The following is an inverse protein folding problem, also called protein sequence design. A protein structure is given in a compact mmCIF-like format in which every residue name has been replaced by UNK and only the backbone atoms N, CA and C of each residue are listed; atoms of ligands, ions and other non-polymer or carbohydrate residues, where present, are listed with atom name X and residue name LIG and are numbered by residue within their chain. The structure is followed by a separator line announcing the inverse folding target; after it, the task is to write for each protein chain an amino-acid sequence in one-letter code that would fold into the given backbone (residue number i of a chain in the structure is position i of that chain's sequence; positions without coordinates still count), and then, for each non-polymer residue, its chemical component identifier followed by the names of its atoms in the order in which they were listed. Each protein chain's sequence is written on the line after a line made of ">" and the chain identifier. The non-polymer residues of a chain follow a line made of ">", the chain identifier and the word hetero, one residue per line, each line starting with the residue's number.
data_IF_409451984081
#
_entry.id   IF_409451984081
#
_cell.length_a   1.000
_cell.length_b   1.000
_cell.length_c   1.000
_cell.angle_alpha   90.00
_cell.angle_beta   90.00
_cell.angle_gamma   90.00
#
_symmetry.space_group_name_H-M   'P 1'
#
loop_
_entity.id
_entity.type
_entity.pdbx_description
1 polymer ?
#
# COMPACT_ATOMS: atom_id res chain seq x y z
N UNK A 1 -30.20 -36.83 15.22
CA UNK A 1 -31.43 -35.79 15.07
C UNK A 1 -31.37 -36.46 13.17
N UNK A 2 -32.73 -35.78 12.98
CA UNK A 2 -33.80 -36.59 12.31
C UNK A 2 -33.63 -36.61 10.73
N UNK A 3 -33.69 -37.65 9.93
CA UNK A 3 -33.15 -37.82 8.64
C UNK A 3 -35.19 -37.08 7.53
N UNK A 4 -35.90 -36.23 8.17
CA UNK A 4 -37.07 -35.76 7.86
C UNK A 4 -37.14 -34.81 7.44
N UNK A 5 -35.94 -34.19 7.17
CA UNK A 5 -35.42 -32.36 6.73
C UNK A 5 -35.32 -32.47 5.28
N UNK A 6 -34.77 -33.68 4.74
CA UNK A 6 -34.74 -33.30 3.25
C UNK A 6 -35.52 -33.50 2.43
N UNK A 7 -37.29 -33.28 2.23
CA UNK A 7 -37.96 -33.56 1.29
C UNK A 7 -38.93 -32.09 1.21
N UNK A 8 -38.65 -31.20 2.09
CA UNK A 8 -39.07 -29.93 1.75
C UNK A 8 -38.66 -28.57 1.70
N UNK A 9 -37.51 -29.06 1.17
CA UNK A 9 -37.16 -27.89 0.20
C UNK A 9 -37.38 -28.16 -1.55
N UNK A 10 -38.15 -28.23 -2.00
CA UNK A 10 -38.28 -28.84 -3.96
C UNK A 10 -39.48 -28.47 -3.77
N UNK A 11 -39.26 -27.39 -4.30
CA UNK A 11 -40.28 -25.75 -5.14
C UNK A 11 -40.53 -24.70 -4.25
N UNK A 12 -39.69 -23.68 -4.24
CA UNK A 12 -39.98 -22.45 -4.65
C UNK A 12 -38.81 -21.75 -4.54
N UNK A 13 -38.19 -21.12 -6.01
CA UNK A 13 -37.49 -20.07 -6.06
C UNK A 13 -36.23 -20.64 -6.24
N UNK A 14 -35.75 -20.91 -7.42
CA UNK A 14 -34.64 -21.60 -7.64
C UNK A 14 -34.20 -19.85 -8.73
N UNK A 15 -34.83 -19.17 -8.84
CA UNK A 15 -33.67 -17.96 -9.51
C UNK A 15 -33.41 -16.75 -8.38
N UNK A 16 -33.44 -16.48 -7.37
CA UNK A 16 -32.97 -15.55 -6.52
C UNK A 16 -31.32 -16.01 -6.12
N UNK A 17 -30.95 -17.18 -5.46
CA UNK A 17 -29.65 -17.99 -5.28
C UNK A 17 -28.70 -17.93 -5.77
N UNK A 18 -29.45 -17.84 -7.59
CA UNK A 18 -28.37 -17.64 -8.83
C UNK A 18 -27.54 -16.04 -8.70
N UNK A 19 -28.20 -15.21 -8.47
CA UNK A 19 -27.79 -13.64 -8.20
C UNK A 19 -26.92 -13.32 -7.19
N UNK A 20 -27.00 -13.68 -6.14
CA UNK A 20 -25.69 -13.28 -5.17
C UNK A 20 -24.34 -14.50 -5.71
N UNK A 21 -24.73 -15.65 -6.44
CA UNK A 21 -23.38 -16.15 -6.62
C UNK A 21 -22.89 -15.53 -7.58
N UNK A 22 -23.58 -14.70 -8.78
CA UNK A 22 -22.82 -14.11 -9.88
C UNK A 22 -22.16 -12.63 -9.67
N UNK A 23 -22.49 -12.12 -8.01
CA UNK A 23 -21.79 -10.95 -7.75
C UNK A 23 -20.26 -10.88 -7.02
N UNK A 24 -20.51 -12.37 -6.56
CA UNK A 24 -19.05 -12.24 -5.09
C UNK A 24 -17.74 -13.02 -6.20
N UNK A 25 -18.00 -13.52 -7.53
CA UNK A 25 -16.88 -14.24 -8.16
C UNK A 25 -16.03 -13.58 -9.38
N UNK A 26 -16.41 -12.37 -9.22
CA UNK A 26 -15.73 -11.20 -10.14
C UNK A 26 -14.45 -9.96 -9.32
N UNK A 27 -13.77 -10.56 -8.04
CA UNK A 27 -12.73 -9.95 -7.72
C UNK A 27 -11.81 -10.85 -7.64
N UNK A 28 -11.21 -12.15 -8.14
CA UNK A 28 -10.02 -12.56 -8.06
C UNK A 28 -9.07 -11.43 -9.68
N UNK A 29 -8.82 -10.15 -9.17
CA UNK A 29 -8.40 -9.59 -9.41
C UNK A 29 -6.69 -10.23 -9.66
N UNK A 30 -6.44 -10.61 -10.80
CA UNK A 30 -4.85 -10.90 -11.15
C UNK A 30 -4.55 -9.07 -11.06
N UNK A 31 -3.30 -9.40 -9.93
CA UNK A 31 -2.39 -7.88 -9.78
C UNK A 31 -1.70 -7.79 -11.26
N UNK A 32 -2.46 -7.04 -12.48
CA UNK A 32 -1.43 -6.57 -13.47
C UNK A 32 -1.06 -5.38 -13.54
N UNK A 33 -0.20 -5.08 -12.24
CA UNK A 33 0.85 -3.98 -12.75
C UNK A 33 0.26 -3.55 -13.87
N UNK A 34 0.19 -1.67 -14.06
CA UNK A 34 0.81 -1.26 -15.43
C UNK A 34 1.68 -1.02 -16.21
N UNK A 35 1.22 -2.12 -17.48
CA UNK A 35 2.77 -2.04 -18.00
C UNK A 35 3.23 -0.82 -18.54
N UNK A 36 5.25 -0.18 -18.55
CA UNK A 36 5.26 1.01 -18.92
C UNK A 36 4.77 0.86 -20.74
N UNK A 37 4.59 1.76 -21.54
CA UNK A 37 4.34 2.11 -22.89
C UNK A 37 5.49 1.72 -23.68
N UNK A 38 6.07 0.68 -24.99
CA UNK A 38 7.21 1.14 -25.52
C UNK A 38 7.29 2.36 -25.84
N UNK A 39 6.87 3.90 -25.64
CA UNK A 39 7.10 4.99 -26.28
C UNK A 39 8.61 5.59 -25.47
N UNK A 40 9.65 6.09 -25.71
CA UNK A 40 10.30 6.51 -25.23
C UNK A 40 10.17 8.18 -24.78
N UNK A 41 11.46 8.92 -24.10
CA UNK A 41 11.23 10.19 -24.03
C UNK A 41 11.43 11.04 -25.03
N UNK A 42 11.89 10.49 -25.76
CA UNK A 42 12.08 11.07 -27.03
C UNK A 42 10.87 11.45 -28.09
N UNK A 43 9.70 10.22 -27.91
CA UNK A 43 8.48 10.48 -28.31
C UNK A 43 7.41 11.45 -27.93
N UNK A 44 7.14 11.43 -26.13
CA UNK A 44 6.55 12.09 -25.51
C UNK A 44 6.57 13.51 -25.59
N UNK A 45 8.20 13.62 -25.65
CA UNK A 45 8.46 15.44 -25.56
C UNK A 45 8.11 15.79 -27.02
N UNK A 46 7.15 14.89 -27.73
CA UNK A 46 6.46 15.71 -28.63
C UNK A 46 5.40 16.07 -28.53
N UNK A 47 4.94 15.75 -27.32
CA UNK A 47 3.20 15.77 -27.39
C UNK A 47 2.98 17.13 -26.65
N UNK A 48 1.81 17.52 -26.02
CA UNK A 48 1.37 18.09 -25.70
C UNK A 48 1.50 17.98 -24.03
N UNK A 49 2.56 19.00 -23.26
CA UNK A 49 3.02 19.38 -21.88
C UNK A 49 1.44 19.80 -21.33
N UNK A 50 1.09 19.06 -20.30
CA UNK A 50 -0.25 19.38 -19.15
C UNK A 50 0.66 20.38 -18.16
N UNK A 51 0.21 21.47 -18.34
CA UNK A 51 1.22 22.60 -17.02
C UNK A 51 0.17 22.13 -15.52
N UNK A 52 0.92 22.70 -14.77
CA UNK A 52 0.33 22.23 -13.34
C UNK A 52 1.24 20.83 -12.69
N UNK A 53 1.71 19.83 -13.66
CA UNK A 53 2.50 19.07 -13.06
C UNK A 53 3.46 18.49 -13.83
N UNK A 54 4.60 19.91 -13.63
CA UNK A 54 5.85 19.96 -13.75
C UNK A 54 6.46 18.59 -14.55
N UNK A 55 6.30 18.97 -16.23
CA UNK A 55 6.63 18.04 -17.12
C UNK A 55 6.47 16.55 -17.12
N UNK A 56 5.70 16.22 -16.00
CA UNK A 56 5.29 15.11 -15.52
C UNK A 56 4.17 14.53 -16.68
N UNK A 57 3.13 14.73 -16.45
CA UNK A 57 1.83 14.94 -17.47
C UNK A 57 2.01 14.85 -18.74
N UNK A 58 1.70 14.42 -19.82
CA UNK A 58 1.95 14.57 -21.18
C UNK A 58 0.12 14.54 -22.07
N UNK A 59 0.14 14.63 -23.18
CA UNK A 59 -1.30 14.82 -24.03
C UNK A 59 -0.93 14.09 -25.43
N UNK A 60 -1.92 13.22 -25.64
CA UNK A 60 -1.10 13.07 -27.21
C UNK A 60 -3.19 12.71 -27.26
N UNK A 61 -3.76 13.22 -28.54
CA UNK A 61 -4.90 12.98 -28.70
C UNK A 61 -5.59 12.90 -27.40
N UNK A 62 -6.68 11.57 -27.00
CA UNK A 62 -7.61 11.79 -26.31
C UNK A 62 -6.80 10.47 -24.93
N UNK A 63 -5.14 10.75 -24.81
CA UNK A 63 -4.81 10.08 -23.87
C UNK A 63 -3.37 11.07 -23.62
N UNK A 64 -3.25 10.67 -22.09
CA UNK A 64 -2.84 10.99 -21.47
C UNK A 64 -1.28 10.13 -21.08
N UNK A 65 -0.21 10.61 -20.50
CA UNK A 65 1.01 9.93 -20.70
C UNK A 65 1.41 10.36 -19.38
N UNK A 66 2.03 9.70 -18.12
CA UNK A 66 3.00 9.62 -17.20
C UNK A 66 4.42 9.33 -17.55
N UNK A 67 5.18 10.64 -17.53
CA UNK A 67 6.30 10.33 -17.22
C UNK A 67 7.07 10.25 -16.25
N UNK A 68 7.30 8.79 -15.75
CA UNK A 68 8.35 9.00 -14.55
C UNK A 68 9.52 8.42 -13.98
N UNK A 69 10.43 9.08 -13.65
CA UNK A 69 11.53 8.89 -13.60
C UNK A 69 12.01 7.66 -12.34
N UNK A 70 12.79 6.78 -12.99
CA UNK A 70 12.83 5.44 -11.83
C UNK A 70 14.26 5.10 -12.66
N UNK A 71 14.75 4.51 -11.45
CA UNK A 71 15.98 4.08 -10.82
C UNK A 71 17.17 4.29 -10.02
N UNK A 72 17.48 3.20 -8.86
CA UNK A 72 18.30 3.42 -7.54
C UNK A 72 19.57 4.00 -7.80
N UNK A 73 20.17 3.44 -8.68
CA UNK A 73 21.79 3.76 -9.16
C UNK A 73 21.96 4.62 -10.33
N UNK A 74 21.07 3.99 -11.30
CA UNK A 74 20.87 5.28 -12.56
C UNK A 74 19.77 5.53 -12.56
N UNK A 75 18.93 6.91 -13.27
CA UNK A 75 17.46 6.71 -12.87
C UNK A 75 17.36 7.28 -14.91
N UNK A 76 16.69 6.44 -15.07
CA UNK A 76 15.74 6.31 -16.69
C UNK A 76 14.46 6.73 -16.59
N UNK A 77 14.20 7.30 -17.26
CA UNK A 77 12.31 8.11 -18.10
C UNK A 77 11.76 6.87 -18.26
N UNK A 78 10.73 6.23 -17.52
CA UNK A 78 9.56 5.24 -18.01
C UNK A 78 8.39 6.67 -18.39
N UNK A 79 8.20 4.95 -19.45
CA UNK A 79 6.16 6.35 -19.77
C UNK A 79 5.51 5.18 -19.54
N UNK A 80 4.16 5.66 -18.75
CA UNK A 80 3.33 4.54 -18.69
C UNK A 80 1.73 6.04 -19.46
N UNK A 81 1.07 4.91 -19.68
CA UNK A 81 -0.17 5.35 -20.04
C UNK A 81 -1.39 5.37 -19.33
N UNK A 82 -1.61 6.67 -19.03
CA UNK A 82 -2.34 6.85 -17.74
C UNK A 82 -4.06 7.34 -18.23
N UNK A 83 -4.95 6.45 -17.54
CA UNK A 83 -6.37 6.41 -17.78
C UNK A 83 -6.23 7.39 -17.46
N UNK A 84 -8.03 7.96 -18.10
CA UNK A 84 -8.64 9.02 -17.69
C UNK A 84 -8.99 9.02 -16.54
N UNK A 85 -9.46 7.88 -15.47
CA UNK A 85 -10.00 8.32 -14.49
C UNK A 85 -9.14 8.62 -13.04
N UNK A 86 -7.37 8.16 -13.46
CA UNK A 86 -6.53 8.72 -12.70
C UNK A 86 -6.37 9.80 -13.37
N UNK A 87 -6.32 10.09 -14.50
CA UNK A 87 -6.17 11.77 -14.42
C UNK A 87 -7.00 12.53 -13.89
N UNK A 88 -8.42 12.23 -13.92
CA UNK A 88 -9.28 13.00 -13.30
C UNK A 88 -9.21 13.25 -11.73
N UNK A 89 -8.62 11.95 -11.26
CA UNK A 89 -8.35 12.36 -9.79
C UNK A 89 -6.84 13.44 -9.36
N UNK A 90 -6.06 13.37 -10.75
CA UNK A 90 -5.28 14.76 -10.54
C UNK A 90 -5.81 16.36 -10.84
N UNK A 91 -6.95 16.12 -11.77
CA UNK A 91 -7.97 17.42 -11.99
C UNK A 91 -8.76 17.94 -10.89
N UNK A 92 -9.18 17.06 -10.47
CA UNK A 92 -9.84 17.08 -8.86
C UNK A 92 -8.89 17.74 -7.73
N UNK A 93 -7.59 17.19 -7.82
CA UNK A 93 -7.13 17.40 -6.55
C UNK A 93 -7.49 16.63 -5.21
N UNK A 94 -7.80 15.51 -5.69
CA UNK A 94 -8.20 14.05 -4.74
C UNK A 94 -7.06 13.57 -4.73
N UNK A 95 -6.23 13.48 -5.47
CA UNK A 95 -4.60 12.55 -5.40
C UNK A 95 -3.90 13.56 -5.63
N UNK A 96 -2.30 13.49 -5.15
CA UNK A 96 -1.36 14.09 -5.90
C UNK A 96 -0.81 13.30 -6.92
N UNK A 97 -0.08 13.55 -7.82
CA UNK A 97 0.98 13.18 -8.87
C UNK A 97 1.80 12.43 -8.02
N UNK A 98 2.34 12.63 -7.23
CA UNK A 98 3.45 11.08 -6.16
C UNK A 98 2.63 9.76 -6.00
N UNK A 99 0.96 10.27 -5.64
CA UNK A 99 0.23 9.00 -5.17
C UNK A 99 -0.31 8.39 -6.63
N UNK A 100 -0.49 8.80 -7.45
CA UNK A 100 -0.74 8.81 -8.87
C UNK A 100 0.40 7.73 -9.30
N UNK A 101 1.10 8.45 -9.39
CA UNK A 101 2.85 7.81 -9.84
C UNK A 101 3.14 6.38 -8.89
N UNK A 102 2.88 6.39 -7.70
CA UNK A 102 3.01 5.13 -6.83
C UNK A 102 2.15 4.08 -7.16
N UNK A 103 0.89 4.37 -7.61
CA UNK A 103 -0.28 3.71 -8.06
C UNK A 103 0.01 2.70 -9.08
N UNK A 104 0.34 4.01 -10.52
CA UNK A 104 0.98 3.48 -11.68
C UNK A 104 1.56 2.03 -11.79
N UNK A 105 2.92 2.69 -10.66
CA UNK A 105 4.00 1.30 -10.76
C UNK A 105 3.78 0.38 -9.75
N UNK A 106 3.33 0.16 -8.41
CA UNK A 106 2.77 -0.63 -7.65
C UNK A 106 1.17 -1.21 -7.80
N UNK A 107 0.55 -0.88 -8.42
CA UNK A 107 -1.18 -1.34 -8.43
C UNK A 107 -1.60 -0.63 -7.47
N UNK A 108 -1.07 -0.36 -6.22
CA UNK A 108 -1.92 0.26 -4.69
C UNK A 108 -1.75 1.65 -4.71
N UNK A 109 -2.42 2.24 -3.86
CA UNK A 109 -2.60 3.33 -3.54
C UNK A 109 -1.12 3.91 -2.32
N UNK A 110 -0.39 4.24 -2.22
CA UNK A 110 0.62 4.28 -1.08
C UNK A 110 0.06 4.38 0.12
N UNK A 111 0.28 3.54 1.33
CA UNK A 111 -0.42 3.34 3.00
C UNK A 111 -0.33 4.79 3.08
N UNK A 112 -1.55 4.83 3.99
CA UNK A 112 -1.98 6.00 5.28
C UNK A 112 -1.17 6.34 6.19
N UNK A 113 -0.41 7.56 6.31
CA UNK A 113 0.45 7.25 7.71
C UNK A 113 -0.12 5.98 8.84
N UNK A 114 -1.48 6.25 8.99
CA UNK A 114 -1.86 5.58 10.06
C UNK A 114 -1.78 4.22 9.43
N UNK A 115 -2.09 3.51 8.56
CA UNK A 115 -1.42 1.98 8.05
C UNK A 115 0.03 1.84 8.28
N UNK A 116 1.19 2.55 7.78
CA UNK A 116 2.21 3.51 8.37
C UNK A 116 2.35 2.51 9.40
N UNK A 117 2.02 3.58 10.41
CA UNK A 117 2.49 3.23 11.41
C UNK A 117 1.77 1.86 12.35
N UNK A 118 0.83 1.31 12.11
CA UNK A 118 -0.02 0.03 12.29
C UNK A 118 0.89 -1.09 11.65
N UNK A 119 1.66 -0.81 10.88
CA UNK A 119 2.38 -1.68 9.82
C UNK A 119 4.22 -1.89 10.86
N UNK A 120 4.55 -0.52 10.89
CA UNK A 120 5.64 -0.24 11.87
C UNK A 120 5.36 -1.13 13.45
N UNK A 121 4.09 -0.45 13.66
CA UNK A 121 3.59 -0.97 15.13
C UNK A 121 3.87 -2.75 15.17
N UNK A 122 3.17 -3.24 14.17
CA UNK A 122 3.44 -4.91 14.06
C UNK A 122 5.04 -5.10 13.69
N UNK A 123 6.00 -4.83 13.08
CA UNK A 123 7.41 -4.80 12.75
C UNK A 123 7.78 -4.56 14.27
N UNK A 124 7.56 -4.27 14.94
CA UNK A 124 8.26 -3.68 16.25
C UNK A 124 8.20 -5.12 16.93
N UNK A 125 6.19 -5.21 17.21
CA UNK A 125 6.05 -6.44 17.88
C UNK A 125 6.68 -7.36 17.89
N UNK A 126 6.77 -7.76 16.62
CA UNK A 126 7.70 -9.03 16.31
C UNK A 126 8.74 -9.39 16.46
N UNK A 127 9.68 -8.06 16.11
CA UNK A 127 10.92 -8.33 16.66
C UNK A 127 11.66 -7.69 18.16
N UNK A 128 10.78 -6.54 18.53
CA UNK A 128 10.94 -6.04 19.67
C UNK A 128 12.14 -5.25 20.35
N UNK A 129 13.31 -5.78 19.47
CA UNK A 129 14.57 -5.01 19.47
C UNK A 129 14.86 -3.95 19.04
N UNK A 130 13.66 -3.25 18.08
CA UNK A 130 13.77 -1.55 18.02
C UNK A 130 12.90 -0.70 19.26
N UNK A 131 12.55 -1.29 20.24
CA UNK A 131 11.90 -0.87 21.77
C UNK A 131 13.11 0.08 22.44
N UNK A 132 14.54 -1.33 21.88
CA UNK A 132 15.67 -0.97 23.07
C UNK A 132 16.63 -0.15 22.17
N UNK A 133 17.05 0.13 20.42
CA UNK A 133 17.92 0.21 19.77
C UNK A 133 16.97 2.17 19.59
N UNK A 134 15.91 2.40 19.07
CA UNK A 134 15.37 3.08 19.09
C UNK A 134 13.99 3.94 19.81
N UNK A 135 14.56 4.75 20.72
CA UNK A 135 13.32 5.95 21.69
C UNK A 135 12.60 6.02 21.01
N UNK A 136 12.32 6.74 19.46
CA UNK A 136 11.31 6.43 18.85
C UNK A 136 10.46 5.96 18.38
N UNK A 137 10.60 4.55 18.85
CA UNK A 137 10.02 3.73 18.52
C UNK A 137 8.80 3.56 19.49
N UNK A 138 8.66 4.39 20.65
CA UNK A 138 7.87 3.92 21.64
C UNK A 138 6.48 5.47 21.46
N UNK A 139 7.14 6.18 20.73
CA UNK A 139 5.82 7.21 20.25
C UNK A 139 4.66 6.37 19.61
N UNK A 140 4.47 5.04 18.69
CA UNK A 140 3.61 4.01 18.33
C UNK A 140 2.69 3.65 19.23
N UNK A 141 3.33 3.86 20.61
CA UNK A 141 2.66 2.52 21.40
C UNK A 141 1.73 3.43 22.85
N UNK A 142 1.60 3.21 23.90
CA UNK A 142 0.77 3.06 24.61
C UNK A 142 1.57 3.03 25.91
N UNK A 143 1.49 3.95 27.06
CA UNK A 143 2.40 4.12 28.10
C UNK A 143 1.86 2.41 28.73
N UNK A 144 0.88 2.05 28.88
CA UNK A 144 0.69 0.46 29.18
C UNK A 144 0.93 -0.70 28.43
N UNK A 145 1.12 -0.61 27.18
CA UNK A 145 1.75 -1.14 25.97
C UNK A 145 3.06 -1.44 26.27
N UNK A 146 3.76 -0.54 26.31
CA UNK A 146 5.31 -0.04 27.10
C UNK A 146 5.74 -1.04 28.26
N UNK A 147 4.87 -0.60 29.23
CA UNK A 147 4.51 -1.73 30.48
C UNK A 147 5.14 -3.19 30.37
N UNK A 148 4.27 -3.22 29.31
CA UNK A 148 4.58 -4.85 29.27
C UNK A 148 5.29 -5.06 27.88
N UNK A 149 6.01 -4.49 27.13
CA UNK A 149 6.91 -5.06 25.95
C UNK A 149 8.03 -4.52 26.71
N UNK A 150 8.29 -3.53 27.14
CA UNK A 150 9.94 -3.09 27.41
C UNK A 150 10.90 -4.00 28.32
N UNK A 151 9.96 -4.89 29.01
CA UNK A 151 10.91 -5.72 29.46
C UNK A 151 10.91 -7.25 28.82
N UNK A 152 10.07 -7.51 27.75
CA UNK A 152 10.25 -8.64 27.32
C UNK A 152 11.29 -8.20 26.03
N UNK A 153 11.52 -6.90 26.08
CA UNK A 153 12.36 -6.42 24.91
C UNK A 153 13.90 -6.30 25.13
N UNK A 154 13.99 -6.20 26.73
CA UNK A 154 15.13 -6.20 27.46
C UNK A 154 15.49 -7.31 27.18
N UNK A 155 14.92 -8.58 27.85
CA UNK A 155 15.60 -9.69 28.03
C UNK A 155 15.68 -10.42 27.02
N UNK A 156 14.97 -10.25 25.60
CA UNK A 156 15.08 -10.88 24.16
C UNK A 156 16.67 -10.09 24.01
N UNK A 157 17.19 -8.82 24.06
CA UNK A 157 17.94 -8.06 23.97
C UNK A 157 19.27 -8.33 24.50
N UNK A 158 19.31 -8.85 26.24
CA UNK A 158 20.05 -9.17 26.92
C UNK A 158 20.69 -11.07 26.11
N UNK A 159 19.88 -11.88 25.35
CA UNK A 159 19.68 -13.02 25.38
C UNK A 159 20.37 -13.26 23.91
N UNK A 160 19.91 -12.07 23.11
CA UNK A 160 21.13 -12.10 22.33
C UNK A 160 22.25 -11.24 21.70
N UNK A 161 22.62 -10.35 22.86
CA UNK A 161 23.61 -9.63 23.24
C UNK A 161 24.17 -9.73 24.29
N UNK A 162 23.90 -10.50 25.01
CA UNK A 162 24.84 -10.53 26.89
C UNK A 162 24.66 -9.63 27.16
N UNK A 163 24.35 -8.50 27.20
CA UNK A 163 24.16 -6.64 28.00
C UNK A 163 22.95 -6.15 27.23
N UNK A 164 22.67 -5.40 28.03
CA UNK A 164 22.15 -3.66 27.45
C UNK A 164 22.95 -2.76 26.79
N UNK A 165 22.51 -1.83 25.64
CA UNK A 165 23.53 -0.51 25.49
C UNK A 165 23.46 0.15 26.60
N UNK A 166 24.81 0.72 26.35
CA UNK A 166 25.60 1.20 27.92
C UNK A 166 25.11 2.91 27.68
N UNK A 167 24.12 3.27 26.55
CA UNK A 167 23.65 4.31 26.21
C UNK A 167 22.08 4.34 26.41
N UNK A 168 21.31 2.83 26.36
CA UNK A 168 19.91 2.55 27.00
C UNK A 168 19.33 3.31 28.24
N UNK A 169 18.32 3.96 28.20
CA UNK A 169 17.47 4.61 29.36
C UNK A 169 15.93 3.99 29.07
N UNK A 170 15.60 3.42 30.28
CA UNK A 170 13.96 2.69 30.13
C UNK A 170 12.92 3.86 30.17
N UNK A 171 12.11 3.92 29.55
CA UNK A 171 10.77 4.74 29.63
C UNK A 171 10.12 4.38 30.14
N UNK A 172 10.10 3.77 31.47
CA UNK A 172 9.21 3.11 32.57
C UNK A 172 9.90 4.31 33.49
N UNK A 173 10.97 5.03 33.75
CA UNK A 173 11.49 5.83 35.00
C UNK A 173 11.12 7.28 35.34
#
# INVERSE_FOLDING_TARGET
>A
MDKRWRSLLRKRNRSLIFMMFYVESRTCTRRIQMKPTKLQWEDVSKFEEIEGYGKSIWKNKDKYYLVSEEGTVASWLVVYELPQELFALLESGERTLREVSWKVQNDRWPPTEEEKKASEKQFILKGLTPLIANPKSWELFTQEELERLIPLAEQKWIDWRGKLPDDYVSPLK
#
